data_IF_857017600467
#
_entry.id   IF_857017600467
#
_cell.length_a   1.000
_cell.length_b   1.000
_cell.length_c   1.000
_cell.angle_alpha   90.00
_cell.angle_beta   90.00
_cell.angle_gamma   90.00
#
_symmetry.space_group_name_H-M   'P 1'
#
loop_
_entity.id
_entity.type
_entity.pdbx_description
1 polymer ?
#
# COMPACT_ATOMS: atom_id res chain seq x y z
N UNK A 1 -16.40 19.28 2.23
CA UNK A 1 -16.47 19.27 3.32
C UNK A 1 -15.01 18.23 3.99
N UNK A 2 -13.71 18.95 3.43
CA UNK A 2 -12.25 18.34 3.67
C UNK A 2 -11.78 18.65 4.91
N UNK A 3 -12.42 17.81 5.88
CA UNK A 3 -11.88 17.48 7.34
C UNK A 3 -10.59 16.70 7.38
N UNK A 4 -9.69 18.02 6.86
CA UNK A 4 -7.77 17.91 6.89
C UNK A 4 -7.71 17.16 8.26
N UNK A 5 -7.19 16.32 8.47
CA UNK A 5 -6.64 15.51 9.45
C UNK A 5 -5.91 15.95 10.16
N UNK A 6 -6.59 15.97 11.95
CA UNK A 6 -5.58 16.61 13.17
C UNK A 6 -4.31 15.80 12.93
N UNK A 7 -3.19 16.19 12.28
CA UNK A 7 -1.57 15.47 12.39
C UNK A 7 -0.90 16.90 13.72
N UNK A 8 -2.12 17.98 14.19
CA UNK A 8 -1.48 18.93 14.59
C UNK A 8 -1.38 18.11 16.33
N UNK A 9 -0.44 18.07 16.53
CA UNK A 9 0.10 17.44 18.21
C UNK A 9 1.12 16.87 17.99
N UNK A 10 1.68 16.26 17.08
CA UNK A 10 3.15 15.33 16.59
C UNK A 10 3.76 15.20 15.14
N UNK A 11 5.20 15.45 15.46
CA UNK A 11 6.12 15.78 14.33
C UNK A 11 6.00 14.87 13.48
N UNK A 12 5.91 13.20 14.25
CA UNK A 12 5.73 11.95 13.55
C UNK A 12 4.53 11.68 13.15
N UNK A 13 3.59 12.53 13.58
CA UNK A 13 2.19 12.04 12.66
C UNK A 13 2.56 12.52 11.55
N UNK A 14 2.27 13.56 11.20
CA UNK A 14 2.78 14.67 10.40
C UNK A 14 3.46 13.79 9.68
N UNK A 15 4.48 13.25 9.93
CA UNK A 15 5.69 12.67 8.80
C UNK A 15 4.61 11.02 8.12
N UNK A 16 4.20 10.68 9.28
CA UNK A 16 3.78 9.41 8.40
C UNK A 16 2.82 9.25 7.68
N UNK A 17 2.06 10.69 8.27
CA UNK A 17 1.01 10.79 7.35
C UNK A 17 1.41 11.22 5.20
N UNK A 18 2.52 12.23 6.00
CA UNK A 18 2.93 12.14 4.59
C UNK A 18 3.45 11.55 3.25
N UNK A 19 4.23 10.72 4.39
CA UNK A 19 4.40 9.55 3.45
C UNK A 19 3.33 8.50 2.77
N UNK A 20 2.58 7.99 3.71
CA UNK A 20 0.94 7.85 3.14
C UNK A 20 0.47 8.38 2.19
N UNK A 21 0.32 9.64 1.92
CA UNK A 21 -0.25 10.37 0.87
C UNK A 21 0.70 10.48 -0.35
N UNK A 22 1.68 10.88 0.31
CA UNK A 22 2.83 10.29 -1.37
C UNK A 22 2.55 8.96 -1.83
N UNK A 23 2.57 7.34 -1.47
CA UNK A 23 2.12 6.98 -1.51
C UNK A 23 0.75 6.10 -2.44
N UNK A 24 -0.04 6.95 -1.93
CA UNK A 24 -1.38 6.97 -2.87
C UNK A 24 -1.23 7.68 -3.76
N UNK A 25 -0.70 8.93 -3.81
CA UNK A 25 -0.58 10.41 -4.91
C UNK A 25 0.23 9.39 -5.94
N UNK A 26 1.27 8.27 -5.84
CA UNK A 26 1.93 7.89 -7.08
C UNK A 26 1.37 6.57 -7.66
N UNK A 27 0.49 5.56 -6.72
CA UNK A 27 -0.43 4.60 -7.36
C UNK A 27 -1.02 5.24 -8.12
N UNK A 28 -2.39 6.76 -7.65
CA UNK A 28 -2.77 7.27 -8.72
C UNK A 28 -2.32 7.81 -10.65
N UNK A 29 -1.24 8.09 -9.85
CA UNK A 29 -0.10 8.66 -11.00
C UNK A 29 0.40 7.53 -11.93
N UNK A 30 -0.04 6.43 -11.06
CA UNK A 30 0.85 5.51 -12.13
C UNK A 30 -0.79 4.49 -12.54
N UNK A 31 -1.77 5.03 -12.44
CA UNK A 31 -2.84 4.44 -12.92
C UNK A 31 -3.42 3.07 -12.12
N UNK A 32 -2.56 2.76 -10.96
CA UNK A 32 -3.18 1.59 -10.02
C UNK A 32 -4.15 1.95 -9.00
N UNK A 33 -5.03 1.14 -8.35
CA UNK A 33 -5.66 1.45 -7.37
C UNK A 33 -4.71 1.69 -6.35
N UNK A 34 -4.78 2.34 -5.21
CA UNK A 34 -4.21 2.91 -4.50
C UNK A 34 -4.13 1.68 -3.25
N UNK A 35 -5.38 1.42 -3.12
CA UNK A 35 -6.00 0.71 -1.91
C UNK A 35 -5.02 -1.36 -1.80
N UNK A 36 -5.62 -1.48 -3.51
CA UNK A 36 -5.46 -2.65 -3.79
C UNK A 36 -3.51 -2.79 -3.60
N UNK A 37 -3.14 -1.85 -4.36
CA UNK A 37 -1.91 -1.51 -4.14
C UNK A 37 -0.87 -1.94 -2.83
N UNK A 38 -1.30 -0.66 -2.01
CA UNK A 38 -1.22 -0.86 -0.71
C UNK A 38 -1.24 -2.13 0.48
N UNK A 39 -2.04 -2.90 -0.10
CA UNK A 39 -2.32 -3.82 0.53
C UNK A 39 -1.79 -5.03 0.15
N UNK A 40 -1.15 -5.15 -1.19
CA UNK A 40 -0.55 -6.39 -1.20
C UNK A 40 0.65 -5.79 -0.72
N UNK A 41 1.24 -4.85 -1.00
CA UNK A 41 2.90 -4.30 -0.94
C UNK A 41 3.02 -4.84 0.53
N UNK A 42 2.20 -4.31 1.44
CA UNK A 42 2.50 -4.26 2.86
C UNK A 42 1.80 -5.97 3.46
N UNK A 43 1.52 -6.64 3.39
CA UNK A 43 1.14 -7.80 2.99
C UNK A 43 2.24 -8.72 2.62
N UNK A 44 3.05 -8.37 2.06
CA UNK A 44 4.33 -8.72 1.07
C UNK A 44 5.79 -8.59 2.15
N UNK A 45 5.15 -7.28 2.78
CA UNK A 45 6.49 -6.88 3.43
C UNK A 45 6.79 -7.77 4.58
N UNK A 46 5.09 -7.89 5.06
CA UNK A 46 4.77 -7.84 6.94
C UNK A 46 4.97 -9.65 6.87
N UNK A 47 4.76 -10.33 5.75
CA UNK A 47 5.16 -11.63 6.04
C UNK A 47 6.36 -11.95 5.17
N UNK A 48 7.14 -11.10 4.73
CA UNK A 48 8.74 -11.64 4.47
C UNK A 48 8.83 -12.36 3.13
N UNK A 49 7.63 -12.28 2.56
CA UNK A 49 7.09 -13.17 1.01
C UNK A 49 7.77 -12.45 -0.01
N UNK A 50 8.69 -11.17 0.43
CA UNK A 50 9.53 -10.56 -1.35
C UNK A 50 10.43 -9.72 0.04
N UNK A 51 11.83 -10.64 -0.57
CA UNK A 51 12.79 -10.12 -0.03
C UNK A 51 13.16 -8.42 -0.45
N UNK A 52 14.17 -7.59 0.35
CA UNK A 52 14.90 -6.65 0.12
C UNK A 52 15.15 -6.04 -1.15
N UNK A 53 16.28 -7.33 -1.81
CA UNK A 53 16.29 -6.96 -2.91
C UNK A 53 15.72 -6.98 -4.55
N UNK A 54 14.23 -7.49 -4.29
CA UNK A 54 12.51 -7.64 -4.91
C UNK A 54 11.64 -6.50 -4.81
N UNK A 55 12.11 -5.66 -3.48
CA UNK A 55 11.14 -4.40 -3.14
C UNK A 55 11.05 -3.33 -4.75
N UNK A 56 11.89 -3.67 -5.86
CA UNK A 56 11.72 -2.77 -7.13
C UNK A 56 10.44 -3.31 -7.59
N UNK A 57 10.16 -4.63 -7.15
CA UNK A 57 8.85 -5.51 -8.44
C UNK A 57 7.77 -4.53 -7.82
N UNK A 58 7.70 -4.43 -6.40
CA UNK A 58 6.52 -3.95 -5.40
C UNK A 58 5.97 -2.48 -5.77
N UNK A 59 6.69 -1.81 -6.85
CA UNK A 59 6.48 -0.21 -7.17
C UNK A 59 5.60 -0.35 -7.89
N UNK A 60 4.78 0.69 -8.21
CA UNK A 60 2.94 0.69 -8.75
C UNK A 60 3.55 0.65 -10.36
N UNK A 61 4.49 1.08 -10.65
CA UNK A 61 4.53 0.54 -12.65
C UNK A 61 5.46 -0.56 -12.60
N UNK A 62 5.80 -1.14 -11.91
CA UNK A 62 6.13 -2.83 -11.70
C UNK A 62 4.82 -3.60 -11.19
N UNK A 63 3.92 -3.41 -10.48
CA UNK A 63 3.32 -3.87 -9.87
C UNK A 63 2.24 -4.82 -10.40
N UNK A 64 2.58 -6.04 -10.51
CA UNK A 64 1.27 -7.01 -11.50
C UNK A 64 0.38 -7.41 -10.29
N UNK A 65 -0.99 -6.76 -10.13
CA UNK A 65 -2.33 -7.30 -9.85
C UNK A 65 -2.19 -8.59 -9.34
N UNK A 66 -1.72 -9.46 -8.20
CA UNK A 66 -1.83 -10.63 -8.08
C UNK A 66 -3.02 -10.80 -7.56
N UNK A 67 -4.35 -10.87 -8.42
CA UNK A 67 -5.69 -11.22 -7.52
C UNK A 67 -5.50 -11.93 -6.72
N UNK A 68 -5.69 -12.34 -5.52
CA UNK A 68 -5.57 -13.70 -4.35
C UNK A 68 -7.10 -14.34 -5.02
N UNK A 69 -6.24 -15.31 -5.68
CA UNK A 69 -6.98 -16.57 -6.65
C UNK A 69 -8.26 -16.88 -4.89
N UNK A 70 -9.40 -17.00 -5.77
CA UNK A 70 -10.43 -17.19 -4.49
C UNK A 70 -9.80 -18.36 -3.53
N UNK A 71 -9.63 -18.40 -2.21
CA UNK A 71 -9.31 -18.92 -1.44
C UNK A 71 -10.74 -19.95 -1.16
N UNK A 72 -10.92 -21.40 -1.13
CA UNK A 72 -11.76 -22.20 -1.08
C UNK A 72 -12.47 -22.18 0.21
N UNK A 73 -13.80 -20.95 0.18
CA UNK A 73 -14.93 -21.24 1.46
C UNK A 73 -14.14 -22.21 2.20
N UNK A 74 -13.93 -22.40 3.11
CA UNK A 74 -13.96 -23.27 4.47
C UNK A 74 -15.04 -24.00 4.45
N UNK A 75 -15.55 -25.12 3.90
CA UNK A 75 -16.60 -25.96 4.30
C UNK A 75 -16.63 -26.37 5.67
N UNK A 76 -17.87 -25.99 6.24
CA UNK A 76 -18.27 -26.39 7.80
C UNK A 76 -18.74 -27.47 7.15
#
# INVERSE_FOLDING_TARGET
>A
NRKNALFAGSDGGARHWAIAMTLIQTAKLNGVDPQAWLTDVLERVVSGRTKTAELDTLLPWNWKHSSPATAPAIAA
#
